data_IF_422255525682
#
_entry.id   IF_422255525682
#
_cell.length_a   1.000
_cell.length_b   1.000
_cell.length_c   1.000
_cell.angle_alpha   90.00
_cell.angle_beta   90.00
_cell.angle_gamma   90.00
#
_symmetry.space_group_name_H-M   'P 1'
#
loop_
_entity.id
_entity.type
_entity.pdbx_description
1 polymer ?
#
# COMPACT_ATOMS: atom_id res chain seq x y z
N UNK A 1 57.43 -7.19 88.73
CA UNK A 1 58.71 -7.82 89.71
C UNK A 1 59.37 -9.05 89.01
N UNK A 2 60.48 -8.75 88.88
CA UNK A 2 61.86 -9.46 88.80
C UNK A 2 61.91 -9.67 87.55
N UNK A 3 63.71 -9.53 87.37
CA UNK A 3 64.63 -9.35 87.32
C UNK A 3 65.74 -9.51 86.57
N UNK A 4 66.51 -8.52 86.22
CA UNK A 4 67.88 -8.06 85.33
C UNK A 4 68.89 -9.48 85.79
N UNK A 5 69.17 -9.88 85.20
CA UNK A 5 70.73 -10.94 84.81
C UNK A 5 71.57 -10.25 84.36
N UNK A 6 72.89 -9.62 84.84
CA UNK A 6 73.99 -9.09 83.84
C UNK A 6 74.74 -10.42 83.60
N UNK A 7 75.58 -10.70 82.43
CA UNK A 7 76.33 -11.72 82.28
C UNK A 7 77.55 -10.91 81.72
N UNK A 8 78.94 -11.16 82.00
CA UNK A 8 80.45 -10.94 82.05
C UNK A 8 80.56 -10.87 80.87
N UNK A 9 80.73 -9.52 80.30
CA UNK A 9 81.16 -8.67 78.82
C UNK A 9 82.81 -10.02 78.75
N UNK A 10 82.62 -11.43 77.91
CA UNK A 10 83.94 -11.54 77.48
C UNK A 10 84.98 -10.58 76.57
N UNK A 11 85.83 -10.19 76.66
CA UNK A 11 86.99 -9.47 75.95
C UNK A 11 87.20 -10.44 74.34
N UNK A 12 86.80 -10.45 73.98
CA UNK A 12 87.34 -11.04 72.36
C UNK A 12 88.08 -10.01 71.82
N UNK A 13 89.51 -10.90 71.88
CA UNK A 13 91.16 -9.81 70.84
C UNK A 13 89.90 -9.53 69.15
N UNK A 14 90.35 -8.29 69.01
CA UNK A 14 89.99 -8.00 68.02
C UNK A 14 90.98 -8.69 66.90
N UNK A 15 90.00 -9.58 65.28
CA UNK A 15 89.96 -10.35 64.67
C UNK A 15 91.77 -9.58 63.62
N UNK A 16 92.37 -10.11 63.15
CA UNK A 16 93.22 -9.57 62.35
C UNK A 16 92.80 -8.31 60.91
N UNK A 17 91.31 -8.60 60.89
CA UNK A 17 90.31 -7.68 59.73
C UNK A 17 90.35 -6.13 60.54
N UNK A 18 89.99 -5.81 62.05
CA UNK A 18 90.21 -4.85 62.24
C UNK A 18 91.24 -4.27 62.54
N UNK A 19 92.50 -4.64 62.75
CA UNK A 19 93.55 -3.76 62.64
C UNK A 19 93.89 -3.15 61.06
N UNK A 20 93.18 -3.82 60.33
CA UNK A 20 93.75 -3.61 58.63
C UNK A 20 92.89 -2.81 58.28
N UNK A 21 91.92 -2.19 58.77
CA UNK A 21 90.72 -0.89 58.60
C UNK A 21 91.06 0.27 59.10
N UNK A 22 91.76 0.26 60.51
CA UNK A 22 92.99 1.72 60.96
C UNK A 22 93.69 2.04 59.93
N UNK A 23 94.12 1.19 59.00
CA UNK A 23 94.88 1.80 57.77
C UNK A 23 94.65 1.85 56.32
N UNK A 24 93.05 1.49 55.87
CA UNK A 24 92.78 1.62 55.09
C UNK A 24 92.64 3.42 54.77
N UNK A 25 91.99 3.66 53.05
CA UNK A 25 91.83 5.55 53.24
C UNK A 25 90.24 5.29 53.32
N UNK A 26 89.96 6.59 53.66
CA UNK A 26 88.70 6.79 54.01
C UNK A 26 87.67 6.52 53.61
N UNK A 27 88.19 6.75 51.73
CA UNK A 27 87.04 6.04 50.16
C UNK A 27 86.82 4.34 49.94
N UNK A 28 87.50 3.91 50.64
CA UNK A 28 87.87 2.59 50.79
C UNK A 28 86.79 1.90 51.68
N UNK A 29 86.63 2.52 53.28
CA UNK A 29 86.11 1.99 54.40
C UNK A 29 84.69 2.28 53.59
N UNK A 30 84.29 3.77 53.51
CA UNK A 30 82.92 3.56 52.59
C UNK A 30 82.33 2.48 51.89
N UNK A 31 83.45 1.90 51.03
CA UNK A 31 82.92 1.24 50.24
C UNK A 31 83.05 -0.10 50.48
N UNK A 32 83.53 -0.96 51.76
CA UNK A 32 83.23 -1.75 52.18
C UNK A 32 82.14 -1.96 53.74
N UNK A 33 82.12 -0.81 54.21
CA UNK A 33 81.18 -0.41 55.17
C UNK A 33 79.37 -1.30 54.64
N UNK A 34 79.05 -2.23 55.16
CA UNK A 34 77.95 -3.20 54.75
C UNK A 34 76.70 -2.45 54.84
N UNK A 35 75.99 -2.03 53.75
CA UNK A 35 74.74 -1.28 53.46
C UNK A 35 74.05 -1.48 55.25
N UNK A 36 73.48 -0.39 55.78
CA UNK A 36 72.10 -0.33 56.48
C UNK A 36 71.30 -1.53 56.69
N UNK A 37 70.91 -2.69 57.38
CA UNK A 37 70.08 -3.37 57.08
C UNK A 37 68.37 -2.55 57.05
N UNK A 38 68.45 -1.34 57.11
CA UNK A 38 67.17 -0.63 57.42
C UNK A 38 67.14 0.08 56.13
N UNK A 39 68.22 0.42 54.97
CA UNK A 39 68.19 0.56 53.96
C UNK A 39 67.34 -0.44 52.99
N UNK A 40 67.87 -1.69 53.46
CA UNK A 40 67.18 -3.02 52.33
C UNK A 40 65.58 -3.33 52.92
N UNK A 41 65.45 -2.94 54.60
CA UNK A 41 63.93 -3.14 54.49
C UNK A 41 63.21 -1.91 54.06
N UNK A 42 63.66 -0.63 54.04
CA UNK A 42 62.97 0.38 53.24
C UNK A 42 63.00 -0.04 51.84
N UNK A 43 63.59 -0.41 51.06
CA UNK A 43 63.36 -0.99 49.68
C UNK A 43 62.59 -1.80 49.83
N UNK A 44 62.61 -3.47 50.64
CA UNK A 44 61.91 -4.46 50.24
C UNK A 44 60.41 -3.80 50.52
N UNK A 45 60.02 -2.46 51.80
CA UNK A 45 58.73 -2.30 51.94
C UNK A 45 58.31 -1.11 51.00
N UNK A 46 59.00 -0.40 50.30
CA UNK A 46 58.84 0.00 48.95
C UNK A 46 58.32 -0.72 47.68
N UNK A 47 58.92 -1.82 47.54
CA UNK A 47 59.10 -2.85 46.72
C UNK A 47 57.68 -3.52 46.99
N UNK A 48 57.50 -3.83 48.11
CA UNK A 48 56.21 -4.32 48.11
C UNK A 48 54.98 -3.66 48.65
N UNK A 49 55.24 -2.49 48.59
CA UNK A 49 53.89 -1.28 48.40
C UNK A 49 53.47 -1.10 46.80
N UNK A 50 54.95 -1.07 46.34
CA UNK A 50 54.70 -1.10 44.90
C UNK A 50 53.59 -2.51 44.15
N UNK A 51 54.30 -3.47 44.41
CA UNK A 51 53.50 -4.59 44.37
C UNK A 51 52.27 -4.41 44.43
N UNK A 52 52.11 -4.54 45.93
CA UNK A 52 50.26 -4.16 46.29
C UNK A 52 49.87 -2.63 45.37
N UNK A 53 50.22 -2.15 45.02
CA UNK A 53 49.82 -0.90 44.25
C UNK A 53 49.25 -1.32 43.15
N UNK A 54 50.21 -2.36 42.35
CA UNK A 54 49.63 -3.00 40.87
C UNK A 54 48.97 -3.87 41.11
N UNK A 55 49.01 -4.95 42.18
CA UNK A 55 47.96 -5.77 42.21
C UNK A 55 46.66 -5.19 42.84
N UNK A 56 46.30 -4.00 43.18
CA UNK A 56 45.22 -3.03 43.51
C UNK A 56 44.81 -2.76 42.26
N UNK A 57 45.92 -2.22 41.32
CA UNK A 57 45.58 -1.50 39.86
C UNK A 57 44.84 -2.68 39.20
N UNK A 58 45.63 -3.49 39.88
CA UNK A 58 45.12 -4.85 38.41
C UNK A 58 43.59 -5.29 38.84
N UNK A 59 43.36 -5.42 40.13
CA UNK A 59 41.63 -5.80 40.05
C UNK A 59 40.65 -4.39 40.13
N UNK A 60 41.28 -2.99 40.36
CA UNK A 60 40.60 -2.04 40.59
C UNK A 60 39.69 -2.04 39.01
N UNK A 61 38.20 -1.94 38.66
CA UNK A 61 37.84 -1.87 37.29
C UNK A 61 37.16 -0.19 37.20
N UNK A 62 37.47 0.56 35.84
CA UNK A 62 36.99 2.02 35.58
C UNK A 62 35.85 1.15 34.55
N UNK A 63 34.70 2.00 34.65
CA UNK A 63 33.48 1.94 33.47
C UNK A 63 34.34 2.68 32.28
N UNK A 64 34.52 2.01 30.91
CA UNK A 64 34.65 3.20 30.41
C UNK A 64 33.33 3.70 29.73
N UNK A 65 33.14 5.02 28.89
CA UNK A 65 32.25 5.28 29.20
C UNK A 65 32.60 6.32 27.62
N UNK A 66 31.48 6.26 27.02
CA UNK A 66 31.05 6.81 25.41
C UNK A 66 29.95 8.07 25.32
N UNK A 67 30.77 9.20 25.64
CA UNK A 67 29.65 10.35 25.46
C UNK A 67 28.89 10.91 24.19
N UNK A 68 28.21 10.93 23.93
CA UNK A 68 27.69 11.42 22.64
C UNK A 68 27.85 13.02 22.47
N UNK A 69 27.98 13.28 21.36
CA UNK A 69 28.66 14.88 20.81
C UNK A 69 27.03 15.85 21.12
N UNK A 70 26.19 15.10 20.48
CA UNK A 70 25.29 15.72 20.68
C UNK A 70 23.91 14.42 20.55
N UNK A 71 22.36 15.05 20.74
CA UNK A 71 21.66 14.38 21.10
C UNK A 71 20.21 15.02 21.40
N UNK A 72 18.94 14.26 20.42
CA UNK A 72 17.53 15.10 20.77
C UNK A 72 16.63 13.88 21.09
N UNK A 73 15.45 13.70 21.63
CA UNK A 73 14.38 13.43 21.71
C UNK A 73 13.58 13.10 20.32
N UNK A 74 13.55 11.63 20.44
CA UNK A 74 12.55 11.58 18.76
C UNK A 74 11.49 10.99 19.06
N UNK A 75 10.30 10.65 18.67
CA UNK A 75 9.63 9.52 18.45
C UNK A 75 10.20 8.59 17.62
N UNK A 76 9.54 7.37 18.04
CA UNK A 76 9.60 5.93 17.16
C UNK A 76 8.93 6.29 16.13
N UNK A 77 7.96 6.25 15.95
CA UNK A 77 6.70 6.93 14.58
C UNK A 77 7.53 8.18 14.42
N UNK A 78 7.10 7.85 12.83
CA UNK A 78 7.50 9.34 12.04
C UNK A 78 6.55 10.38 12.10
N UNK A 79 6.69 11.73 12.13
CA UNK A 79 5.38 12.62 11.93
C UNK A 79 4.38 12.36 10.73
N UNK A 80 3.31 12.38 11.06
CA UNK A 80 2.31 12.53 10.57
C UNK A 80 1.97 13.70 9.54
N UNK A 81 2.29 13.45 7.98
CA UNK A 81 2.45 14.94 7.00
C UNK A 81 0.72 14.30 6.65
N UNK A 82 -0.06 15.55 6.60
CA UNK A 82 -1.42 15.53 6.07
C UNK A 82 -0.71 16.50 4.96
N UNK A 83 -0.80 16.32 3.53
CA UNK A 83 -0.94 16.73 2.25
C UNK A 83 -1.96 17.04 1.67
N UNK A 84 -2.31 18.16 0.66
CA UNK A 84 -3.30 17.65 -0.64
C UNK A 84 -2.81 16.84 -1.25
N UNK A 85 -3.94 15.95 -1.38
CA UNK A 85 -3.70 14.99 -3.09
C UNK A 85 -3.61 15.28 -4.47
N UNK A 86 -4.59 16.54 -4.54
CA UNK A 86 -4.87 17.26 -5.62
C UNK A 86 -4.82 18.94 -5.37
N UNK A 87 -4.41 19.68 -6.37
CA UNK A 87 -4.48 21.06 -6.50
C UNK A 87 -5.96 21.65 -6.18
N UNK A 88 -6.05 22.04 -4.71
CA UNK A 88 -7.00 22.63 -3.87
C UNK A 88 -6.57 24.05 -3.23
N UNK A 89 -7.80 24.36 -2.95
CA UNK A 89 -8.14 25.56 -1.84
C UNK A 89 -8.42 25.55 -1.14
N UNK A 90 -7.53 26.04 -0.02
CA UNK A 90 -8.02 26.08 1.45
C UNK A 90 -9.28 26.86 2.03
N UNK A 91 -10.53 26.14 2.00
CA UNK A 91 -11.80 27.24 3.08
C UNK A 91 -11.58 27.09 4.02
N UNK A 92 -11.28 26.24 4.95
CA UNK A 92 -10.72 26.67 6.49
C UNK A 92 -9.87 25.58 7.05
N UNK A 93 -8.95 26.09 7.63
CA UNK A 93 -7.96 25.79 8.86
C UNK A 93 -8.26 25.85 10.68
N UNK A 94 -9.14 25.10 11.10
CA UNK A 94 -9.20 25.22 12.39
C UNK A 94 -8.67 24.14 13.51
N UNK A 95 -7.33 24.40 13.15
CA UNK A 95 -6.09 23.94 14.18
C UNK A 95 -5.13 25.23 14.22
N UNK A 96 -4.28 25.09 15.76
CA UNK A 96 -3.05 25.93 15.89
C UNK A 96 -2.28 25.19 15.90
N UNK A 97 -0.39 25.74 15.49
CA UNK A 97 0.53 24.85 16.01
C UNK A 97 0.47 25.13 17.40
N UNK A 98 0.94 24.00 17.91
CA UNK A 98 0.88 23.50 19.12
C UNK A 98 -0.58 22.97 19.78
N UNK A 99 -1.15 22.68 19.05
CA UNK A 99 -2.49 22.20 19.71
C UNK A 99 -2.66 20.64 20.02
N UNK A 100 -3.39 20.21 20.60
CA UNK A 100 -4.10 18.92 20.65
C UNK A 100 -5.26 18.36 19.93
N UNK A 101 -5.15 17.86 18.56
CA UNK A 101 -5.73 17.25 18.26
C UNK A 101 -6.16 15.63 18.59
N UNK A 102 -7.73 15.20 18.67
CA UNK A 102 -8.00 14.00 18.90
C UNK A 102 -8.38 13.14 17.58
N UNK A 103 -8.37 11.86 17.36
CA UNK A 103 -8.65 10.66 16.41
C UNK A 103 -9.77 11.10 15.86
N UNK A 104 -9.89 11.42 13.96
CA UNK A 104 -10.96 11.76 13.71
C UNK A 104 -11.52 13.58 14.00
N UNK A 105 -10.64 13.79 14.42
CA UNK A 105 -11.08 15.83 14.57
C UNK A 105 -10.75 16.09 13.26
N UNK A 106 -11.28 16.88 13.13
CA UNK A 106 -10.94 18.11 11.53
C UNK A 106 -10.25 19.25 11.70
N UNK A 107 -9.43 18.98 10.74
CA UNK A 107 -8.21 19.67 10.89
C UNK A 107 -8.49 20.72 10.09
N UNK A 108 -8.70 20.59 8.89
CA UNK A 108 -8.77 21.19 7.79
C UNK A 108 -9.91 20.78 6.58
N UNK A 109 -10.67 22.29 6.10
CA UNK A 109 -11.21 21.45 4.64
C UNK A 109 -10.89 22.26 3.41
N UNK A 110 -10.58 21.18 2.64
CA UNK A 110 -10.43 22.05 1.18
C UNK A 110 -11.70 22.40 0.28
N UNK A 111 -12.05 22.85 -0.86
CA UNK A 111 -12.51 23.44 -1.68
C UNK A 111 -13.40 22.11 -2.42
N UNK A 112 -14.32 21.77 -2.17
CA UNK A 112 -14.67 20.04 -2.67
C UNK A 112 -15.49 20.53 -4.17
N UNK A 113 -15.54 21.73 -4.64
CA UNK A 113 -16.16 21.96 -5.59
C UNK A 113 -16.18 21.33 -6.89
N UNK A 114 -14.45 20.60 -6.91
CA UNK A 114 -14.56 19.38 -8.07
C UNK A 114 -14.40 18.12 -8.20
N UNK A 115 -14.54 17.78 -6.59
CA UNK A 115 -14.36 16.36 -6.23
C UNK A 115 -15.83 16.43 -6.20
N UNK A 116 -17.10 17.26 -5.94
CA UNK A 116 -17.93 17.18 -5.62
C UNK A 116 -18.98 17.02 -7.44
N UNK A 117 -18.26 17.64 -8.12
CA UNK A 117 -18.66 17.79 -9.29
C UNK A 117 -18.15 16.20 -10.09
N UNK A 118 -17.06 15.84 -9.94
CA UNK A 118 -16.98 14.11 -10.27
C UNK A 118 -17.60 13.24 -9.98
N UNK A 119 -17.95 13.19 -8.43
CA UNK A 119 -18.97 12.57 -7.90
C UNK A 119 -20.27 13.06 -8.75
N UNK A 120 -20.85 13.85 -8.74
CA UNK A 120 -22.26 14.36 -9.59
C UNK A 120 -22.01 13.71 -10.82
N UNK A 121 -20.87 13.55 -11.55
CA UNK A 121 -20.88 13.15 -13.16
C UNK A 121 -20.65 11.63 -12.91
N UNK A 122 -20.19 11.03 -12.23
CA UNK A 122 -20.40 9.61 -11.57
C UNK A 122 -21.36 9.35 -12.01
N UNK A 123 -22.02 9.77 -10.82
CA UNK A 123 -23.45 9.63 -10.16
C UNK A 123 -24.06 9.68 -11.53
N UNK A 124 -24.20 10.57 -12.38
CA UNK A 124 -25.28 10.98 -13.18
C UNK A 124 -25.27 9.88 -14.55
N UNK A 125 -23.86 9.08 -14.75
CA UNK A 125 -23.25 8.36 -15.80
C UNK A 125 -23.97 7.02 -15.05
N UNK A 126 -23.71 6.62 -14.18
CA UNK A 126 -24.62 5.31 -13.20
C UNK A 126 -26.48 5.21 -13.48
N UNK A 127 -26.95 6.18 -13.28
CA UNK A 127 -28.18 6.72 -13.14
C UNK A 127 -28.84 6.80 -14.87
N UNK A 128 -27.80 7.08 -15.96
CA UNK A 128 -28.19 6.91 -17.38
C UNK A 128 -27.76 5.44 -18.08
N UNK A 129 -26.94 4.69 -17.73
CA UNK A 129 -26.87 3.25 -17.76
C UNK A 129 -27.90 2.31 -17.27
N UNK A 130 -28.23 2.59 -15.74
CA UNK A 130 -29.28 1.84 -15.04
C UNK A 130 -30.54 1.88 -15.94
N UNK A 131 -30.99 3.09 -16.18
CA UNK A 131 -32.24 3.37 -17.29
C UNK A 131 -32.04 2.81 -18.07
N UNK A 132 -30.78 2.43 -19.02
CA UNK A 132 -30.54 1.66 -20.68
C UNK A 132 -30.30 0.38 -20.17
N UNK A 133 -30.01 0.08 -19.20
CA UNK A 133 -30.19 -1.80 -18.57
C UNK A 133 -31.92 -2.17 -18.46
N UNK A 134 -32.24 -1.41 -17.67
CA UNK A 134 -33.52 -1.64 -17.54
C UNK A 134 -34.56 -1.30 -19.26
N UNK A 135 -34.34 -0.66 -20.03
CA UNK A 135 -35.45 -0.24 -21.00
C UNK A 135 -34.76 -2.09 -21.53
N UNK A 136 -33.35 -2.09 -22.00
CA UNK A 136 -32.69 -3.58 -22.62
C UNK A 136 -33.16 -4.65 -22.16
N UNK A 137 -33.24 -4.54 -21.15
CA UNK A 137 -34.12 -5.82 -20.28
C UNK A 137 -35.75 -6.23 -20.68
N UNK A 138 -36.49 -4.95 -20.98
CA UNK A 138 -37.45 -4.78 -20.78
C UNK A 138 -37.68 -5.41 -22.52
N UNK A 139 -36.97 -5.03 -23.21
CA UNK A 139 -37.31 -5.56 -24.91
C UNK A 139 -36.98 -6.86 -24.56
N UNK A 140 -35.42 -7.66 -24.79
CA UNK A 140 -35.66 -9.25 -24.31
C UNK A 140 -36.35 -9.88 -23.90
N UNK A 141 -36.76 -9.45 -23.15
CA UNK A 141 -37.84 -9.96 -22.28
C UNK A 141 -39.27 -9.81 -22.70
N UNK A 142 -39.56 -8.96 -23.60
CA UNK A 142 -40.75 -8.65 -24.48
C UNK A 142 -41.88 -8.07 -23.42
N UNK A 143 -41.41 -7.03 -22.76
CA UNK A 143 -42.01 -6.72 -21.20
C UNK A 143 -42.20 -5.13 -21.27
N UNK A 144 -43.72 -4.71 -21.53
CA UNK A 144 -43.49 -2.96 -21.60
C UNK A 144 -42.94 -2.27 -20.56
N UNK A 145 -41.89 -1.78 -20.76
CA UNK A 145 -40.85 -0.52 -20.03
C UNK A 145 -42.17 0.26 -19.27
N UNK A 146 -42.10 0.05 -18.09
CA UNK A 146 -42.74 1.10 -17.68
C UNK A 146 -41.55 1.76 -16.02
N UNK A 147 -41.05 2.11 -16.42
CA UNK A 147 -39.89 2.47 -14.83
C UNK A 147 -40.74 3.57 -14.05
N UNK A 148 -40.15 3.02 -12.73
CA UNK A 148 -41.36 4.14 -11.88
C UNK A 148 -40.83 5.52 -12.12
N UNK A 149 -41.94 6.42 -11.21
CA UNK A 149 -41.57 7.81 -11.77
C UNK A 149 -40.61 8.47 -10.37
N UNK A 150 -39.38 8.81 -10.87
CA UNK A 150 -38.62 9.10 -10.13
C UNK A 150 -38.36 10.82 -10.43
N UNK A 151 -38.77 11.67 -9.30
CA UNK A 151 -39.03 13.08 -8.92
C UNK A 151 -37.34 13.72 -9.05
N UNK A 152 -36.31 13.27 -9.54
CA UNK A 152 -34.90 13.95 -9.83
C UNK A 152 -34.68 13.54 -10.60
N UNK A 153 -33.27 14.46 -10.86
CA UNK A 153 -32.51 14.24 -12.31
C UNK A 153 -32.76 12.96 -13.18
N UNK A 154 -32.71 12.10 -12.43
CA UNK A 154 -32.30 10.64 -12.96
C UNK A 154 -33.62 10.50 -13.74
N UNK A 155 -34.92 11.10 -13.47
CA UNK A 155 -36.09 10.96 -14.13
C UNK A 155 -36.03 11.53 -15.56
N UNK A 156 -35.06 12.49 -16.13
CA UNK A 156 -34.58 12.54 -17.22
C UNK A 156 -34.14 11.78 -17.92
N UNK A 157 -33.34 10.71 -17.50
CA UNK A 157 -32.64 9.90 -18.40
C UNK A 157 -33.97 8.60 -18.41
N UNK A 158 -34.83 8.14 -17.40
CA UNK A 158 -35.64 7.43 -17.62
C UNK A 158 -36.65 7.78 -19.10
N UNK A 159 -36.74 8.95 -18.85
CA UNK A 159 -38.07 9.26 -19.93
C UNK A 159 -37.45 9.38 -21.28
N UNK A 160 -36.45 9.89 -21.15
CA UNK A 160 -35.38 9.68 -22.75
C UNK A 160 -35.32 8.08 -23.08
N UNK A 161 -34.78 7.51 -22.20
CA UNK A 161 -34.90 5.95 -22.85
C UNK A 161 -36.39 4.79 -22.99
N UNK A 162 -37.01 5.87 -22.47
CA UNK A 162 -38.84 5.43 -22.24
C UNK A 162 -39.16 5.75 -23.60
N UNK A 163 -38.96 6.99 -23.84
CA UNK A 163 -39.52 7.40 -25.79
C UNK A 163 -38.29 6.72 -26.73
N UNK A 164 -37.12 6.41 -26.58
CA UNK A 164 -36.56 5.25 -27.33
C UNK A 164 -36.83 4.24 -27.38
N UNK A 165 -37.56 3.36 -25.91
CA UNK A 165 -38.42 1.89 -26.55
C UNK A 165 -39.23 1.80 -26.74
N UNK A 166 -40.13 2.98 -26.88
CA UNK A 166 -41.35 2.59 -27.86
C UNK A 166 -41.16 3.17 -29.64
N UNK A 167 -40.17 4.22 -30.27
CA UNK A 167 -39.89 3.85 -31.11
C UNK A 167 -39.05 2.67 -31.46
N UNK A 168 -38.33 1.93 -31.48
CA UNK A 168 -37.85 0.49 -31.66
C UNK A 168 -38.47 -0.60 -31.08
N UNK A 169 -39.70 -0.73 -30.43
CA UNK A 169 -40.50 -1.24 -30.44
C UNK A 169 -41.46 -1.24 -31.25
N UNK A 170 -42.34 0.00 -31.80
CA UNK A 170 -42.95 0.36 -32.95
C UNK A 170 -42.25 -0.16 -34.06
N UNK A 171 -41.01 0.01 -34.49
CA UNK A 171 -40.50 -0.62 -35.16
C UNK A 171 -40.09 -2.34 -35.40
N UNK A 172 -39.87 -2.52 -34.37
CA UNK A 172 -39.57 -4.35 -34.50
C UNK A 172 -41.35 -4.74 -34.70
N UNK A 173 -42.62 -4.03 -33.94
CA UNK A 173 -43.36 -4.69 -34.38
C UNK A 173 -44.36 -4.10 -35.84
N UNK A 174 -43.35 -3.47 -36.42
CA UNK A 174 -44.02 -3.08 -37.48
C UNK A 174 -43.45 -3.96 -38.71
N UNK A 175 -41.76 -4.62 -38.90
CA UNK A 175 -41.59 -5.42 -39.59
C UNK A 175 -41.81 -6.88 -39.33
N UNK A 176 -42.19 -6.96 -37.74
CA UNK A 176 -43.34 -8.61 -37.32
C UNK A 176 -44.33 -8.85 -38.17
N UNK A 177 -45.08 -7.54 -37.96
CA UNK A 177 -45.86 -7.55 -38.88
C UNK A 177 -46.11 -7.58 -40.66
N UNK A 178 -44.87 -7.26 -41.14
CA UNK A 178 -44.77 -7.21 -42.18
C UNK A 178 -44.57 -8.66 -43.52
N UNK A 179 -43.77 -9.40 -42.17
CA UNK A 179 -43.50 -10.68 -42.43
C UNK A 179 -44.95 -11.46 -42.01
N UNK A 180 -45.26 -11.40 -41.04
CA UNK A 180 -46.84 -12.58 -40.92
C UNK A 180 -47.67 -11.98 -41.73
N UNK A 181 -48.06 -10.77 -42.26
CA UNK A 181 -48.79 -10.37 -43.77
C UNK A 181 -47.97 -11.10 -45.06
N UNK A 182 -46.77 -11.13 -45.18
CA UNK A 182 -46.52 -11.96 -46.68
C UNK A 182 -46.58 -13.58 -46.14
N UNK A 183 -46.12 -14.11 -44.98
CA UNK A 183 -46.45 -15.48 -44.58
C UNK A 183 -48.20 -15.79 -44.62
N UNK A 184 -49.03 -14.91 -44.21
CA UNK A 184 -50.45 -14.76 -44.66
C UNK A 184 -50.94 -15.00 -46.34
N UNK A 185 -50.24 -14.20 -46.96
CA UNK A 185 -50.38 -14.07 -48.57
C UNK A 185 -49.94 -15.66 -48.74
N UNK A 186 -48.60 -16.38 -48.87
CA UNK A 186 -47.91 -17.48 -48.86
C UNK A 186 -48.81 -18.50 -48.80
N UNK A 187 -49.47 -18.62 -47.47
CA UNK A 187 -49.94 -19.53 -47.28
C UNK A 187 -51.31 -19.70 -47.67
N UNK A 188 -52.24 -18.46 -48.24
CA UNK A 188 -53.34 -18.32 -49.70
C UNK A 188 -52.97 -18.81 -50.76
N UNK A 189 -51.77 -18.69 -51.13
CA UNK A 189 -51.24 -18.98 -52.20
C UNK A 189 -51.26 -20.83 -52.51
N UNK A 190 -50.65 -21.58 -51.52
CA UNK A 190 -50.72 -22.59 -51.30
C UNK A 190 -51.97 -23.00 -51.19
N UNK A 191 -52.88 -22.70 -50.22
CA UNK A 191 -54.47 -23.30 -50.55
C UNK A 191 -55.19 -23.05 -51.67
N UNK A 192 -54.83 -22.00 -52.75
CA UNK A 192 -55.53 -22.08 -54.01
C UNK A 192 -55.19 -23.15 -54.67
N UNK A 193 -53.67 -23.18 -54.99
CA UNK A 193 -53.16 -24.35 -55.51
C UNK A 193 -53.73 -25.90 -55.06
N UNK A 194 -53.51 -25.37 -53.95
CA UNK A 194 -54.24 -27.33 -53.64
C UNK A 194 -55.78 -27.35 -53.75
N UNK A 195 -56.53 -26.59 -53.89
CA UNK A 195 -57.68 -26.58 -54.45
C UNK A 195 -57.99 -26.61 -55.62
N UNK A 196 -57.25 -26.21 -56.43
CA UNK A 196 -56.80 -25.92 -57.86
C UNK A 196 -56.27 -27.50 -58.53
N UNK A 197 -54.75 -28.22 -57.75
CA UNK A 197 -54.77 -29.21 -57.60
C UNK A 197 -55.62 -30.87 -57.64
N UNK A 198 -56.53 -30.45 -56.40
CA UNK A 198 -57.89 -31.65 -55.68
C UNK A 198 -59.07 -31.18 -57.45
N UNK A 199 -59.30 -29.92 -58.02
CA UNK A 199 -59.98 -30.05 -59.43
C UNK A 199 -59.74 -30.82 -60.53
N UNK A 200 -58.00 -30.61 -60.46
CA UNK A 200 -57.48 -31.51 -61.68
C UNK A 200 -57.56 -32.55 -61.75
N UNK A 201 -57.37 -33.39 -60.58
CA UNK A 201 -57.11 -34.47 -60.21
C UNK A 201 -58.67 -35.54 -60.45
N UNK A 202 -59.56 -34.69 -60.05
CA UNK A 202 -60.84 -35.12 -61.04
C UNK A 202 -61.24 -35.01 -62.11
N UNK A 203 -60.79 -33.61 -62.49
CA UNK A 203 -60.74 -33.69 -64.68
C UNK A 203 -59.95 -34.85 -65.06
N UNK A 204 -58.93 -34.89 -64.31
CA UNK A 204 -57.65 -36.23 -65.07
C UNK A 204 -58.85 -37.47 -65.20
N UNK A 205 -59.15 -37.63 -63.95
CA UNK A 205 -60.24 -39.31 -64.05
C UNK A 205 -61.20 -39.33 -64.68
N UNK A 206 -62.10 -37.94 -65.07
CA UNK A 206 -63.06 -37.95 -66.38
C UNK A 206 -62.67 -37.96 -67.34
N UNK A 207 -61.18 -37.37 -67.91
CA UNK A 207 -60.83 -37.16 -69.47
C UNK A 207 -59.72 -38.42 -69.81
N UNK A 208 -59.55 -39.05 -68.32
CA UNK A 208 -58.90 -40.52 -68.83
C UNK A 208 -60.00 -41.97 -69.36
N UNK A 209 -61.24 -41.85 -68.50
CA UNK A 209 -62.65 -42.32 -68.48
C UNK A 209 -63.14 -41.84 -70.09
N UNK A 210 -63.19 -41.13 -70.26
CA UNK A 210 -63.14 -40.46 -71.80
C UNK A 210 -62.46 -41.11 -73.03
N UNK A 211 -60.83 -41.19 -72.63
CA UNK A 211 -59.79 -41.66 -73.53
C UNK A 211 -60.41 -43.33 -73.25
N UNK A 212 -60.61 -43.97 -72.24
CA UNK A 212 -61.13 -45.31 -72.04
C UNK A 212 -62.36 -45.61 -73.14
N UNK A 213 -63.12 -45.21 -73.30
CA UNK A 213 -64.00 -45.60 -73.84
C UNK A 213 -64.03 -45.29 -75.23
N UNK A 214 -63.20 -43.91 -75.49
CA UNK A 214 -62.92 -43.55 -77.14
C UNK A 214 -61.76 -44.98 -77.89
N UNK A 215 -60.99 -45.32 -76.58
CA UNK A 215 -60.06 -46.19 -77.14
C UNK A 215 -60.69 -47.73 -77.31
N UNK A 216 -61.70 -48.21 -76.69
CA UNK A 216 -62.65 -49.37 -76.66
C UNK A 216 -63.71 -48.61 -78.15
N UNK A 217 -64.27 -48.30 -78.43
CA UNK A 217 -64.89 -47.65 -79.66
C UNK A 217 -63.86 -48.18 -81.04
N UNK A 218 -62.74 -47.02 -80.81
CA UNK A 218 -61.61 -47.59 -81.92
C UNK A 218 -61.01 -48.80 -81.86
N UNK A 219 -60.90 -49.67 -80.86
CA UNK A 219 -60.44 -50.88 -81.15
C UNK A 219 -61.31 -51.77 -81.55
N UNK A 220 -62.85 -51.44 -81.46
CA UNK A 220 -63.78 -51.99 -82.13
C UNK A 220 -64.60 -51.97 -83.47
N UNK A 221 -63.27 -50.59 -84.07
CA UNK A 221 -64.01 -50.17 -85.61
C UNK A 221 -65.14 -49.61 -85.87
N UNK A 222 -65.82 -48.94 -84.52
CA UNK A 222 -67.36 -48.35 -84.76
C UNK A 222 -66.80 -46.89 -84.43
N UNK A 223 -65.46 -46.42 -83.81
CA UNK A 223 -64.86 -44.92 -83.47
C UNK A 223 -63.86 -44.40 -84.35
N UNK A 224 -63.74 -42.85 -84.43
CA UNK A 224 -62.33 -42.56 -85.59
C UNK A 224 -61.28 -42.40 -84.40
N UNK A 225 -59.80 -43.37 -84.61
CA UNK A 225 -58.93 -43.01 -84.57
C UNK A 225 -58.30 -41.69 -83.78
N UNK A 226 -58.90 -40.53 -85.27
CA UNK A 226 -58.90 -38.71 -84.51
C UNK A 226 -59.45 -38.74 -83.66
N UNK A 227 -60.75 -39.18 -82.89
CA UNK A 227 -61.19 -39.06 -81.62
C UNK A 227 -60.46 -39.59 -80.46
N UNK A 228 -60.36 -40.43 -80.71
CA UNK A 228 -59.13 -41.15 -79.77
C UNK A 228 -57.86 -39.98 -79.44
N UNK A 229 -57.11 -39.70 -80.42
CA UNK A 229 -55.86 -38.70 -80.90
C UNK A 229 -56.41 -37.44 -79.94
N UNK A 230 -57.46 -36.54 -80.22
CA UNK A 230 -57.91 -35.62 -79.45
C UNK A 230 -58.61 -35.38 -78.25
N UNK A 231 -58.70 -37.10 -77.62
CA UNK A 231 -59.19 -37.29 -76.41
C UNK A 231 -57.44 -37.55 -75.12
N UNK A 232 -56.93 -38.18 -75.91
CA UNK A 232 -55.25 -38.41 -75.29
C UNK A 232 -54.65 -36.83 -75.22
N UNK A 233 -54.83 -36.27 -76.54
CA UNK A 233 -54.18 -34.88 -76.50
C UNK A 233 -55.04 -33.66 -75.30
N UNK A 234 -56.21 -33.91 -75.36
CA UNK A 234 -56.99 -32.99 -74.46
C UNK A 234 -56.73 -33.79 -73.01
N UNK A 235 -56.23 -34.49 -72.95
CA UNK A 235 -55.74 -35.27 -71.04
C UNK A 235 -54.48 -35.37 -71.34
N UNK A 236 -53.45 -35.33 -72.43
CA UNK A 236 -51.90 -34.29 -71.53
C UNK A 236 -52.19 -33.02 -71.79
N UNK A 237 -52.97 -32.57 -72.27
CA UNK A 237 -52.84 -30.71 -72.02
C UNK A 237 -53.32 -30.87 -70.72
N UNK A 238 -54.48 -31.29 -70.16
CA UNK A 238 -55.06 -31.34 -68.58
C UNK A 238 -54.14 -32.01 -67.76
N UNK A 239 -53.12 -32.54 -68.02
CA UNK A 239 -51.71 -33.17 -66.93
C UNK A 239 -50.90 -32.22 -67.28
N UNK A 240 -50.40 -31.66 -68.20
CA UNK A 240 -49.48 -30.52 -68.53
C UNK A 240 -49.37 -29.47 -67.26
N UNK A 241 -50.96 -29.29 -67.44
CA UNK A 241 -51.57 -27.89 -66.23
C UNK A 241 -51.48 -28.55 -64.93
N UNK A 242 -51.92 -29.31 -64.83
CA UNK A 242 -51.90 -30.13 -63.05
C UNK A 242 -50.06 -30.47 -62.98
N UNK A 243 -49.47 -30.87 -63.62
CA UNK A 243 -47.63 -30.77 -63.06
C UNK A 243 -47.06 -29.26 -63.25
N UNK A 244 -47.68 -28.40 -64.27
CA UNK A 244 -47.48 -26.83 -63.70
C UNK A 244 -47.89 -26.37 -62.36
N UNK A 245 -48.94 -26.60 -62.09
CA UNK A 245 -49.90 -25.97 -60.55
C UNK A 245 -48.82 -26.97 -59.25
N UNK A 246 -48.82 -28.16 -59.53
CA UNK A 246 -47.94 -28.92 -58.28
C UNK A 246 -46.57 -28.27 -58.42
N UNK A 247 -45.85 -27.87 -59.55
CA UNK A 247 -44.55 -27.55 -59.42
C UNK A 247 -44.25 -26.27 -58.91
N UNK A 248 -45.82 -24.89 -59.35
CA UNK A 248 -46.29 -23.85 -58.57
C UNK A 248 -46.34 -24.41 -56.86
N UNK A 249 -46.81 -24.98 -56.46
CA UNK A 249 -47.24 -25.52 -55.15
C UNK A 249 -45.81 -26.21 -54.66
N UNK A 250 -44.92 -26.65 -54.92
CA UNK A 250 -44.03 -26.87 -54.34
C UNK A 250 -42.68 -25.77 -54.43
N UNK A 251 -43.07 -24.90 -55.10
CA UNK A 251 -42.35 -23.50 -54.96
C UNK A 251 -42.93 -22.79 -53.62
N UNK A 252 -44.56 -22.14 -53.86
CA UNK A 252 -44.50 -21.58 -53.22
C UNK A 252 -44.28 -22.02 -51.57
N UNK A 253 -44.57 -23.66 -51.41
CA UNK A 253 -43.86 -23.99 -49.96
C UNK A 253 -43.03 -23.78 -49.66
N UNK A 254 -41.64 -23.37 -50.63
CA UNK A 254 -40.57 -23.51 -50.35
C UNK A 254 -40.33 -21.43 -49.98
N UNK A 255 -40.85 -21.29 -50.85
CA UNK A 255 -41.37 -19.44 -50.65
C UNK A 255 -41.73 -19.27 -49.06
N UNK A 256 -42.50 -20.34 -48.74
CA UNK A 256 -43.15 -20.27 -47.56
C UNK A 256 -42.18 -20.13 -46.11
N UNK A 257 -41.27 -21.19 -46.77
CA UNK A 257 -40.40 -21.64 -46.09
C UNK A 257 -39.25 -20.78 -45.30
N UNK A 258 -39.01 -19.84 -46.61
CA UNK A 258 -37.64 -19.11 -46.37
C UNK A 258 -38.41 -17.73 -46.14
N UNK A 259 -39.84 -17.58 -46.37
CA UNK A 259 -40.37 -15.77 -45.31
C UNK A 259 -40.23 -16.36 -43.53
N UNK A 260 -40.40 -17.41 -43.53
CA UNK A 260 -40.67 -18.05 -41.72
C UNK A 260 -39.28 -18.23 -41.36
N UNK A 261 -38.22 -18.41 -42.29
CA UNK A 261 -36.67 -18.30 -42.23
C UNK A 261 -36.26 -17.03 -41.69
N UNK A 262 -36.89 -16.24 -42.50
CA UNK A 262 -36.52 -14.93 -42.72
C UNK A 262 -36.96 -14.03 -41.27
N UNK A 263 -37.85 -14.16 -41.05
CA UNK A 263 -38.80 -13.68 -39.88
C UNK A 263 -38.33 -14.28 -38.64
N UNK A 264 -37.59 -15.54 -38.30
CA UNK A 264 -36.90 -15.93 -37.13
C UNK A 264 -35.91 -15.55 -37.20
N UNK A 265 -35.02 -15.44 -38.53
CA UNK A 265 -33.50 -14.69 -38.28
C UNK A 265 -33.63 -13.35 -38.08
N UNK A 266 -34.67 -12.14 -38.43
CA UNK A 266 -34.98 -11.15 -37.68
C UNK A 266 -34.58 -11.17 -36.37
N UNK A 267 -35.99 -11.96 -35.74
CA UNK A 267 -36.33 -11.83 -34.49
C UNK A 267 -34.94 -12.02 -33.51
N UNK A 268 -34.10 -12.99 -34.29
CA UNK A 268 -32.76 -13.75 -33.35
C UNK A 268 -31.96 -12.79 -33.79
N UNK A 269 -31.92 -11.79 -34.93
CA UNK A 269 -30.81 -10.69 -34.87
C UNK A 269 -31.14 -9.82 -34.35
N UNK A 270 -32.41 -9.38 -34.26
CA UNK A 270 -32.91 -8.11 -33.16
C UNK A 270 -32.17 -8.73 -31.49
N UNK A 271 -33.04 -9.76 -31.37
CA UNK A 271 -32.48 -10.03 -29.82
C UNK A 271 -30.70 -10.22 -29.50
N UNK A 272 -30.01 -10.34 -30.39
CA UNK A 272 -28.59 -10.28 -30.46
C UNK A 272 -28.35 -9.16 -30.19
N UNK A 273 -28.77 -8.39 -31.00
CA UNK A 273 -28.63 -6.87 -31.18
C UNK A 273 -28.92 -6.56 -29.74
N UNK A 274 -30.18 -6.66 -28.84
CA UNK A 274 -30.25 -5.93 -27.46
C UNK A 274 -29.22 -6.51 -26.26
N UNK A 275 -28.97 -8.12 -26.96
CA UNK A 275 -28.00 -8.60 -25.78
C UNK A 275 -26.61 -8.05 -25.93
N UNK A 276 -26.24 -7.55 -26.81
CA UNK A 276 -24.93 -7.09 -26.78
C UNK A 276 -25.14 -5.38 -26.38
N UNK A 277 -25.94 -4.72 -26.97
CA UNK A 277 -26.15 -3.05 -26.11
C UNK A 277 -26.56 -3.48 -24.62
N UNK A 278 -27.06 -4.71 -24.01
CA UNK A 278 -27.09 -4.77 -22.97
C UNK A 278 -25.94 -5.29 -21.63
N UNK A 279 -24.93 -5.90 -22.50
CA UNK A 279 -23.84 -6.71 -22.07
C UNK A 279 -22.71 -5.28 -21.72
N UNK A 280 -22.43 -4.55 -23.07
CA UNK A 280 -21.96 -3.30 -23.45
C UNK A 280 -22.42 -2.46 -22.28
N UNK A 281 -23.26 -2.29 -21.65
CA UNK A 281 -24.21 -1.32 -20.87
C UNK A 281 -23.78 -1.65 -19.27
N UNK A 282 -23.76 -3.04 -19.06
CA UNK A 282 -23.60 -3.42 -17.87
C UNK A 282 -22.04 -3.41 -17.36
N UNK A 283 -20.87 -3.94 -18.67
CA UNK A 283 -19.53 -3.55 -18.23
C UNK A 283 -18.92 -1.72 -18.34
N UNK A 284 -19.91 -1.12 -18.93
CA UNK A 284 -20.18 0.35 -18.92
C UNK A 284 -20.66 1.31 -17.21
N UNK A 285 -21.42 -0.02 -16.87
CA UNK A 285 -21.93 0.53 -14.95
C UNK A 285 -20.81 0.04 -14.16
N UNK A 286 -20.27 -0.99 -14.75
CA UNK A 286 -19.45 -1.54 -13.48
C UNK A 286 -17.78 -0.47 -13.44
N UNK A 287 -17.32 -0.58 -14.70
CA UNK A 287 -16.80 0.93 -14.50
C UNK A 287 -17.24 2.36 -13.96
N UNK A 288 -18.04 2.72 -14.52
CA UNK A 288 -18.55 4.06 -13.73
C UNK A 288 -18.66 3.63 -12.03
N UNK A 289 -19.16 2.71 -11.79
CA UNK A 289 -19.46 2.48 -10.27
C UNK A 289 -17.99 2.81 -9.57
N UNK A 290 -17.21 2.06 -10.65
CA UNK A 290 -15.78 2.25 -9.63
C UNK A 290 -15.47 3.13 -9.58
N UNK A 291 -15.69 4.48 -10.85
CA UNK A 291 -15.29 5.39 -10.82
C UNK A 291 -16.24 6.42 -9.93
N UNK A 292 -17.24 5.93 -9.62
CA UNK A 292 -17.72 6.88 -8.48
C UNK A 292 -17.47 6.52 -6.62
N UNK A 293 -16.98 5.24 -6.68
CA UNK A 293 -15.85 4.89 -5.47
C UNK A 293 -15.11 5.93 -5.58
N UNK A 294 -14.50 5.66 -6.68
CA UNK A 294 -12.95 6.57 -6.93
C UNK A 294 -13.01 8.35 -6.54
N UNK A 295 -13.97 8.79 -7.05
CA UNK A 295 -14.41 10.28 -6.65
C UNK A 295 -15.30 10.50 -5.37
N UNK A 296 -15.82 9.55 -4.95
CA UNK A 296 -16.41 9.35 -3.81
C UNK A 296 -14.88 9.29 -2.31
N UNK A 297 -14.04 8.42 -2.85
CA UNK A 297 -13.34 8.83 -1.57
C UNK A 297 -11.89 10.19 -1.96
N UNK A 298 -11.86 10.87 -3.12
CA UNK A 298 -11.02 11.73 -3.59
C UNK A 298 -12.22 12.99 -2.75
N UNK A 299 -13.29 13.08 -3.02
CA UNK A 299 -14.19 13.72 -1.68
C UNK A 299 -13.94 13.57 -0.61
N UNK A 300 -13.96 12.89 0.21
CA UNK A 300 -13.74 12.34 1.59
C UNK A 300 -12.45 12.98 1.83
N UNK A 301 -11.67 12.65 1.01
CA UNK A 301 -9.54 13.56 1.26
C UNK A 301 -9.75 14.68 1.28
N UNK A 302 -11.03 15.69 1.06
CA UNK A 302 -10.98 17.47 0.90
C UNK A 302 -11.30 17.52 2.58
N UNK A 303 -11.76 16.53 3.38
CA UNK A 303 -11.36 16.95 4.78
C UNK A 303 -10.53 16.25 5.35
N UNK A 304 -9.50 17.23 5.71
CA UNK A 304 -8.75 16.75 6.65
C UNK A 304 -8.63 16.63 8.00
N UNK A 305 -8.49 15.33 8.58
CA UNK A 305 -8.89 14.65 9.49
C UNK A 305 -7.76 14.04 10.37
N UNK A 306 -7.75 14.06 11.47
CA UNK A 306 -6.29 13.54 12.38
C UNK A 306 -6.75 12.15 12.04
N UNK A 307 -5.48 11.17 12.37
CA UNK A 307 -5.52 9.85 12.00
C UNK A 307 -5.39 9.33 12.73
N UNK A 308 -4.77 10.18 14.22
CA UNK A 308 -4.18 9.37 15.61
C UNK A 308 -4.06 11.28 16.59
N UNK A 309 -4.36 10.78 18.19
CA UNK A 309 -4.15 11.91 18.78
C UNK A 309 -2.70 12.41 18.68
N UNK A 310 -2.70 13.28 18.57
CA UNK A 310 -1.73 13.93 17.92
C UNK A 310 -1.56 15.59 18.67
N UNK A 311 -0.15 16.09 18.28
CA UNK A 311 -0.05 16.85 18.31
C UNK A 311 0.21 18.36 17.18
N UNK A 312 -0.21 19.35 16.65
CA UNK A 312 0.11 19.84 16.09
C UNK A 312 1.92 20.63 15.79
N UNK A 313 2.56 19.91 15.05
CA UNK A 313 3.94 20.10 15.01
C UNK A 313 4.13 21.94 14.42
N UNK A 314 3.58 21.72 13.45
CA UNK A 314 4.12 22.94 12.09
C UNK A 314 2.65 23.11 11.42
N UNK A 315 2.27 23.91 11.03
CA UNK A 315 1.19 24.30 10.16
C UNK A 315 1.97 25.12 9.00
N UNK A 316 1.62 25.54 7.73
CA UNK A 316 1.68 25.73 6.06
C UNK A 316 1.30 27.04 6.81
N UNK A 317 2.71 28.34 6.23
CA UNK A 317 2.40 29.41 6.65
C UNK A 317 1.61 30.21 5.13
N UNK A 318 -0.04 29.00 5.06
CA UNK A 318 -0.89 29.41 3.95
C UNK A 318 -2.27 30.44 4.72
N UNK A 319 -3.17 31.14 4.01
CA UNK A 319 -4.07 31.67 4.39
C UNK A 319 -5.50 30.97 3.90
N UNK A 320 -7.06 30.95 4.74
CA UNK A 320 -7.64 30.52 3.65
C UNK A 320 -7.91 31.34 2.37
N UNK A 321 -8.44 30.33 1.48
CA UNK A 321 -8.43 31.32 0.09
C UNK A 321 -6.98 30.97 -0.82
N UNK A 322 -5.84 30.91 -0.21
CA UNK A 322 -4.84 29.74 -0.94
C UNK A 322 -4.82 28.56 -1.71
N UNK A 323 -4.24 28.93 -2.69
CA UNK A 323 -3.88 27.20 -3.48
C UNK A 323 -2.51 26.53 -2.95
N UNK A 324 -3.26 25.10 -2.69
CA UNK A 324 -2.16 24.28 -2.34
C UNK A 324 -1.89 23.43 -3.28
N UNK A 325 -0.76 22.80 -4.40
CA UNK A 325 -0.08 21.80 -5.07
C UNK A 325 -0.13 20.16 -4.36
N UNK A 326 -0.60 19.45 -5.61
CA UNK A 326 -0.45 18.42 -5.05
C UNK A 326 0.46 17.99 -4.21
N UNK A 327 0.54 16.93 -2.89
CA UNK A 327 2.11 16.83 -2.91
C UNK A 327 2.49 17.93 -1.38
N UNK A 328 1.84 19.07 -1.71
CA UNK A 328 2.15 20.74 -0.73
C UNK A 328 1.93 19.88 0.64
N UNK A 329 2.47 19.59 2.02
CA UNK A 329 2.29 19.79 2.90
C UNK A 329 1.85 20.92 3.73
N UNK A 330 0.79 20.80 4.52
CA UNK A 330 -0.22 21.92 4.71
C UNK A 330 -0.32 21.34 6.67
N UNK A 331 -0.12 19.94 6.81
CA UNK A 331 -0.32 20.11 8.52
C UNK A 331 0.66 18.82 8.59
N UNK A 332 1.79 19.05 9.83
CA UNK A 332 2.37 18.16 10.01
C UNK A 332 2.11 17.69 11.73
N UNK A 333 1.83 16.54 12.38
CA UNK A 333 1.31 16.23 13.38
C UNK A 333 2.34 15.33 13.92
N UNK A 334 2.97 15.40 15.28
CA UNK A 334 3.42 14.28 16.33
C UNK A 334 2.79 13.57 16.93
N UNK A 335 2.42 11.86 16.79
CA UNK A 335 1.63 11.13 17.63
C UNK A 335 1.70 11.28 18.89
N UNK A 336 0.49 11.34 19.95
CA UNK A 336 0.73 11.57 21.57
C UNK A 336 1.63 10.16 22.08
N UNK A 337 0.64 8.81 21.68
CA UNK A 337 1.37 8.07 22.54
C UNK A 337 2.41 7.08 21.44
N UNK A 338 3.23 7.65 21.24
CA UNK A 338 4.72 7.18 20.16
C UNK A 338 5.31 7.37 21.55
N UNK A 339 6.09 6.07 21.68
CA UNK A 339 6.90 5.41 22.50
C UNK A 339 8.25 7.22 22.12
N UNK A 340 8.75 7.63 22.98
CA UNK A 340 9.93 8.44 22.80
C UNK A 340 11.68 7.77 22.88
N UNK A 341 12.42 8.03 21.82
CA UNK A 341 13.46 7.46 22.33
C UNK A 341 14.58 9.01 22.19
N UNK A 342 15.93 8.57 22.75
CA UNK A 342 16.82 9.79 22.61
C UNK A 342 17.69 9.26 21.30
N UNK A 343 17.85 9.94 20.38
CA UNK A 343 18.56 9.86 19.06
C UNK A 343 19.69 10.89 19.67
N UNK A 344 21.28 10.19 19.36
CA UNK A 344 22.35 10.55 19.73
C UNK A 344 23.53 10.60 18.54
N UNK A 345 24.32 11.27 18.81
CA UNK A 345 25.38 11.13 17.60
C UNK A 345 26.96 10.35 18.22
N UNK A 346 27.64 9.49 17.87
CA UNK A 346 28.68 8.90 18.54
C UNK A 346 29.80 9.40 17.74
N UNK A 347 30.73 9.94 17.81
CA UNK A 347 32.07 9.86 17.09
C UNK A 347 32.10 8.81 16.78
N UNK A 348 32.76 8.60 15.21
CA UNK A 348 33.36 7.57 14.25
C UNK A 348 34.68 6.78 14.98
N UNK A 349 35.10 7.48 16.06
CA UNK A 349 36.74 6.92 16.62
C UNK A 349 35.98 5.64 17.67
N UNK A 350 34.44 6.61 18.05
CA UNK A 350 33.90 5.57 19.95
C UNK A 350 33.14 4.58 19.07
N UNK A 351 32.49 4.33 17.91
CA UNK A 351 32.00 3.71 17.51
C UNK A 351 31.95 1.92 17.40
N UNK A 352 33.33 1.75 17.29
CA UNK A 352 33.75 0.32 17.53
C UNK A 352 33.54 -0.26 18.99
N UNK A 353 33.06 0.57 20.12
CA UNK A 353 32.72 0.22 21.01
C UNK A 353 31.76 0.22 21.77
N UNK A 354 30.82 0.56 20.90
CA UNK A 354 29.23 0.80 21.53
C UNK A 354 28.74 -0.79 20.46
N UNK A 355 27.89 -1.15 21.32
CA UNK A 355 26.93 -2.63 20.76
C UNK A 355 25.57 -1.90 21.52
N UNK A 356 24.15 -2.56 20.40
CA UNK A 356 23.02 -2.59 20.76
C UNK A 356 22.77 -3.78 22.25
N UNK A 357 22.35 -2.94 22.83
CA UNK A 357 22.11 -3.68 24.42
C UNK A 357 23.12 -2.86 25.63
N UNK A 358 23.60 -2.33 25.01
CA UNK A 358 24.88 -1.49 25.97
C UNK A 358 23.90 -0.08 27.02
N UNK A 359 24.24 -0.54 28.27
CA UNK A 359 23.07 0.40 29.08
C UNK A 359 24.16 2.21 29.08
N UNK A 360 22.74 2.48 29.06
CA UNK A 360 23.25 4.97 28.58
C UNK A 360 22.88 4.95 29.58
N UNK A 361 22.97 6.26 30.08
CA UNK A 361 22.56 7.40 30.79
C UNK A 361 22.41 8.54 29.88
N UNK A 362 21.18 9.01 29.95
CA UNK A 362 20.81 10.58 28.95
C UNK A 362 20.78 11.65 30.00
N UNK A 363 21.27 12.57 29.58
CA UNK A 363 21.25 13.96 30.34
C UNK A 363 20.36 14.94 29.72
N UNK A 364 19.35 15.52 30.17
CA UNK A 364 18.84 16.33 29.68
C UNK A 364 19.23 17.88 29.90
N UNK A 365 19.79 18.56 28.36
CA UNK A 365 20.27 19.69 28.39
C UNK A 365 19.51 20.94 29.16
N UNK A 366 18.14 20.88 29.23
CA UNK A 366 17.16 21.87 29.72
C UNK A 366 17.44 21.53 31.42
N UNK A 367 17.60 20.68 31.45
CA UNK A 367 17.81 20.30 33.85
C UNK A 367 19.36 19.67 33.89
N UNK A 368 19.77 20.31 34.80
CA UNK A 368 20.95 20.11 35.81
C UNK A 368 20.86 18.89 35.92
N UNK A 369 22.00 17.71 35.06
CA UNK A 369 21.88 16.44 35.78
C UNK A 369 22.33 16.17 37.43
N UNK A 370 23.09 17.33 38.22
CA UNK A 370 23.15 17.25 39.45
C UNK A 370 21.49 17.49 40.51
N UNK A 371 21.34 18.21 39.80
CA UNK A 371 19.99 18.56 40.55
C UNK A 371 18.79 17.87 40.57
N UNK A 372 18.75 17.40 39.02
CA UNK A 372 17.36 16.96 38.76
C UNK A 372 17.35 15.10 38.06
N UNK A 373 18.52 14.58 38.15
CA UNK A 373 18.99 13.45 38.12
C UNK A 373 19.15 12.83 36.28
N UNK A 374 18.90 12.07 35.74
CA UNK A 374 19.67 11.47 34.68
C UNK A 374 17.81 10.66 34.47
N UNK A 375 17.45 10.20 33.00
CA UNK A 375 17.40 9.28 32.38
C UNK A 375 17.92 7.68 31.85
N UNK A 376 17.37 7.30 32.55
CA UNK A 376 18.58 5.39 32.12
C UNK A 376 17.74 4.68 31.03
N UNK A 377 18.51 4.04 30.47
CA UNK A 377 17.99 3.21 29.00
C UNK A 377 19.20 2.65 28.45
N UNK A 378 18.55 2.25 27.44
CA UNK A 378 19.56 1.33 26.47
C UNK A 378 19.70 1.85 25.07
N UNK A 379 20.98 1.17 24.33
CA UNK A 379 21.13 1.43 22.99
C UNK A 379 20.08 0.22 22.29
N UNK A 380 19.09 0.28 21.67
CA UNK A 380 18.24 -0.08 20.87
C UNK A 380 18.99 -0.72 19.26
N UNK A 381 19.36 0.64 18.52
CA UNK A 381 20.15 0.53 17.53
C UNK A 381 20.92 1.32 17.22
N UNK A 382 22.05 1.05 16.30
CA UNK A 382 23.14 2.01 15.58
C UNK A 382 22.90 1.82 13.91
N UNK A 383 22.69 2.65 13.68
CA UNK A 383 23.18 3.32 12.40
C UNK A 383 24.90 2.33 11.40
N UNK A 384 24.37 1.54 10.17
CA UNK A 384 25.20 1.15 9.50
C UNK A 384 26.13 1.44 8.83
N UNK A 385 26.12 2.80 9.05
CA UNK A 385 26.55 4.51 8.23
C UNK A 385 26.80 5.33 9.09
N UNK A 386 28.12 6.19 8.37
CA UNK A 386 28.37 7.35 9.09
C UNK A 386 27.77 8.32 8.19
N UNK A 387 27.62 9.46 8.99
CA UNK A 387 26.96 10.90 9.04
C UNK A 387 27.58 11.84 8.53
N UNK A 388 27.89 12.46 7.38
CA UNK A 388 28.71 13.79 7.51
C UNK A 388 27.49 15.05 7.47
N UNK A 389 26.55 15.49 7.67
CA UNK A 389 25.76 15.89 7.49
C UNK A 389 25.11 16.13 8.62
N UNK A 390 24.53 16.99 8.96
CA UNK A 390 23.63 17.43 10.14
C UNK A 390 21.94 17.53 9.61
N UNK A 391 21.32 17.18 10.30
CA UNK A 391 19.55 17.32 9.99
C UNK A 391 19.29 18.61 8.99
N UNK A 392 19.82 19.75 9.61
CA UNK A 392 19.99 21.15 8.64
C UNK A 392 20.71 20.96 6.88
N UNK A 393 21.39 19.50 6.65
CA UNK A 393 22.25 19.96 5.62
C UNK A 393 23.53 20.51 5.57
N UNK A 394 24.14 21.07 7.12
CA UNK A 394 25.25 21.75 7.23
C UNK A 394 26.39 20.41 7.15
N UNK A 395 28.05 20.69 6.77
CA UNK A 395 28.77 19.58 7.08
C UNK A 395 29.45 19.44 8.47
N UNK A 396 29.31 18.51 9.06
CA UNK A 396 29.69 18.17 10.27
C UNK A 396 30.81 16.93 10.11
N UNK A 397 31.26 17.14 11.26
CA UNK A 397 32.60 15.64 12.01
C UNK A 397 31.83 14.40 11.38
N UNK A 398 32.08 13.52 10.93
CA UNK A 398 31.52 12.19 10.86
C UNK A 398 30.94 11.34 12.00
N UNK A 399 30.02 11.25 12.06
CA UNK A 399 28.95 10.36 12.98
C UNK A 399 28.12 9.85 13.16
N UNK A 400 28.56 8.35 13.45
CA UNK A 400 27.38 7.03 13.87
C UNK A 400 25.36 7.82 14.38
N UNK A 401 24.60 8.00 13.79
CA UNK A 401 23.45 7.82 14.70
C UNK A 401 23.04 6.37 15.64
N UNK A 402 22.81 6.58 17.21
CA UNK A 402 22.17 5.58 18.07
C UNK A 402 20.93 5.77 18.77
N UNK A 403 20.05 5.11 18.75
CA UNK A 403 18.70 5.08 19.12
C UNK A 403 18.72 4.77 20.36
N UNK A 404 18.59 5.23 21.98
CA UNK A 404 18.52 4.88 23.00
C UNK A 404 17.32 4.66 23.36
N UNK A 405 16.44 3.52 23.57
CA UNK A 405 15.35 3.52 24.39
C UNK A 405 15.16 4.05 25.91
N UNK A 406 14.20 4.40 26.51
CA UNK A 406 14.04 4.67 27.82
C UNK A 406 13.93 3.62 28.54
N UNK A 407 14.27 3.13 29.49
CA UNK A 407 14.03 2.32 30.40
C UNK A 407 13.39 2.98 31.48
N UNK A 408 13.81 3.71 32.35
CA UNK A 408 13.32 4.59 33.65
C UNK A 408 13.93 5.82 33.82
N UNK A 409 12.78 6.52 34.04
CA UNK A 409 12.64 8.54 33.78
C UNK A 409 12.55 8.11 35.50
N UNK A 410 14.37 8.77 35.93
CA UNK A 410 14.25 9.26 37.34
C UNK A 410 14.84 10.84 37.59
N UNK A 411 13.55 11.34 37.37
CA UNK A 411 13.51 12.66 37.43
C UNK A 411 13.24 13.39 38.72
N UNK A 412 14.08 14.22 39.55
CA UNK A 412 13.88 14.88 40.41
C UNK A 412 13.28 16.54 40.32
N UNK A 413 12.57 17.30 40.93
CA UNK A 413 12.30 18.03 41.54
C UNK A 413 11.44 18.67 40.07
N UNK A 414 10.91 18.25 39.22
CA UNK A 414 10.52 18.15 37.81
C UNK A 414 9.37 18.75 37.72
N UNK A 415 8.35 19.59 37.22
CA UNK A 415 6.70 19.93 37.14
C UNK A 415 5.88 18.35 37.25
N UNK A 416 4.94 18.15 38.10
CA UNK A 416 4.36 17.18 37.48
C UNK A 416 3.38 17.24 36.40
N UNK A 417 3.53 17.81 35.28
CA UNK A 417 3.03 18.48 33.92
C UNK A 417 4.33 18.18 33.19
N UNK A 418 5.20 17.71 33.68
CA UNK A 418 6.46 17.49 32.30
C UNK A 418 6.58 16.19 31.80
N UNK A 419 6.64 16.39 30.67
CA UNK A 419 6.64 15.04 29.70
C UNK A 419 7.86 15.08 28.84
N UNK A 420 8.49 14.06 27.83
CA UNK A 420 10.01 14.11 27.32
C UNK A 420 9.10 14.54 26.23
N UNK A 421 9.36 15.65 25.49
CA UNK A 421 8.76 16.27 24.22
C UNK A 421 10.11 16.18 23.33
N UNK A 422 9.74 15.46 22.02
CA UNK A 422 10.20 15.09 20.99
C UNK A 422 11.08 16.68 20.20
N UNK A 423 12.23 16.85 20.36
CA UNK A 423 13.03 18.20 19.70
C UNK A 423 14.01 18.51 21.06
N UNK A 424 13.58 17.64 22.37
CA UNK A 424 14.40 18.43 23.48
C UNK A 424 16.09 17.77 23.10
N UNK A 425 16.88 18.14 23.07
CA UNK A 425 18.21 18.57 23.18
C UNK A 425 19.03 17.48 24.51
N UNK A 426 19.72 16.29 24.28
CA UNK A 426 20.59 15.83 25.15
C UNK A 426 21.78 15.07 25.17
N UNK A 427 22.31 14.93 26.47
CA UNK A 427 23.58 14.07 26.10
C UNK A 427 23.58 12.81 26.24
N UNK A 428 23.75 11.98 26.52
CA UNK A 428 24.10 10.86 26.93
C UNK A 428 25.31 9.96 26.58
N UNK A 429 25.49 9.37 28.18
CA UNK A 429 27.09 8.23 28.32
C UNK A 429 26.43 7.07 28.42
N UNK A 430 27.16 6.70 27.37
CA UNK A 430 26.80 4.95 27.30
C UNK A 430 28.07 4.40 28.07
N UNK A 431 27.83 2.91 28.71
CA UNK A 431 28.71 2.00 29.06
C UNK A 431 28.81 0.84 28.47
N UNK A 432 30.06 1.07 27.82
CA UNK A 432 30.88 0.16 26.99
C UNK A 432 31.62 -1.06 27.40
N UNK A 433 31.32 -0.95 28.48
CA UNK A 433 32.38 -2.83 29.47
C UNK A 433 33.11 -1.64 30.41
N UNK A 434 33.53 -2.45 31.48
CA UNK A 434 35.04 -2.00 32.59
C UNK A 434 36.12 -2.15 31.47
N UNK A 435 37.54 -1.49 32.03
CA UNK A 435 38.84 -1.61 32.52
C UNK A 435 39.51 -1.67 33.15
N UNK A 436 40.57 -2.82 33.85
CA UNK A 436 41.48 -2.25 34.87
C UNK A 436 42.13 -1.06 34.50
N UNK A 437 42.01 -0.48 35.70
CA UNK A 437 43.13 1.02 35.89
C UNK A 437 44.84 0.69 35.43
N UNK A 438 45.33 -0.89 35.69
CA UNK A 438 46.70 -1.12 34.81
C UNK A 438 46.64 -1.00 33.58
N UNK A 439 45.71 -1.82 33.08
CA UNK A 439 45.23 -1.74 31.28
C UNK A 439 45.16 -0.20 30.89
N UNK A 440 44.58 0.38 31.74
CA UNK A 440 44.46 1.99 31.44
C UNK A 440 45.52 2.89 31.44
N UNK A 441 46.86 2.42 32.66
CA UNK A 441 47.61 3.16 32.60
C UNK A 441 48.83 2.61 31.23
N UNK A 442 48.97 1.69 31.01
CA UNK A 442 49.74 0.55 30.46
C UNK A 442 49.60 0.55 28.94
N UNK A 443 48.03 1.06 28.42
CA UNK A 443 48.05 1.57 27.06
C UNK A 443 48.18 2.77 26.81
N UNK A 444 48.34 3.60 27.84
CA UNK A 444 48.89 5.09 27.66
C UNK A 444 50.02 5.26 27.27
N UNK A 445 51.14 4.39 28.31
CA UNK A 445 52.51 4.59 27.96
C UNK A 445 52.64 4.11 26.56
N UNK A 446 52.37 2.51 26.22
CA UNK A 446 52.18 1.70 25.19
C UNK A 446 52.06 2.60 23.97
N UNK A 447 50.76 3.68 23.79
CA UNK A 447 50.44 4.52 22.81
C UNK A 447 51.66 5.76 22.61
N UNK A 448 52.07 5.96 24.04
CA UNK A 448 52.88 7.21 23.90
C UNK A 448 54.41 6.91 22.84
N UNK A 449 54.80 5.15 23.67
CA UNK A 449 56.03 5.05 23.09
C UNK A 449 55.48 4.56 21.65
N UNK A 450 54.68 4.15 21.24
CA UNK A 450 54.48 3.75 19.79
C UNK A 450 54.34 5.21 19.00
N UNK A 451 53.54 6.29 19.20
CA UNK A 451 53.77 7.67 18.90
C UNK A 451 55.25 8.36 18.58
N UNK A 452 55.79 8.33 19.82
CA UNK A 452 57.57 8.41 19.61
C UNK A 452 58.41 7.98 18.97
N UNK A 453 57.89 6.58 18.38
CA UNK A 453 58.66 5.58 17.70
C UNK A 453 58.06 6.00 16.17
N UNK A 454 57.55 6.66 16.04
CA UNK A 454 56.88 7.26 14.32
C UNK A 454 57.58 8.40 14.18
N UNK A 455 58.33 8.58 13.08
CA UNK A 455 59.12 9.62 12.55
C UNK A 455 57.86 9.99 11.27
N UNK A 456 57.59 11.51 11.02
CA UNK A 456 56.39 11.84 10.70
C UNK A 456 56.51 11.37 9.07
#
# INVERSE_FOLDING_TARGET
MRLFRFAPALRRNPTPDALIRIFQSEVSEVREDPEPAQLRVTLHVLAGLFVALLAVSFFMQINRIVTSSAGQIVTTEPAIVLQALDPSIIKSLDVQEGERVKHGQLLATLDPTFAAADVGAAASQIASLEAQISRTQAELAHRDFNPPVITRPEAAYTTLQRAYYLQRKGQFDAQLLAYDEQIAQNKATIRKLKDDLAHYDDRVKVSREIEGMRATLAANQVGSRLNLLTATDQRMEILRTQDFDRNGLAEAEHQLASTIANRDAFVEQWSGQVSQELVTARNALDTARQQLAKASRHQDLVRLEAPDDAVVLKLAKLSVGSVLKEGDPLITLAPLHSPVEAEVHIATREIGFVRPGDRATVKLDPFSFVEHGTVSGYVRWISEGAFSQDDNGSAVDPYYKARIAFTEVKLNAVPDSFRLVPGMTLTADISVGSRSVFMYVLKGVIRSVNEAMREP
#
